data_IF_797768196476
#
_entry.id   IF_797768196476
#
_cell.length_a   1.000
_cell.length_b   1.000
_cell.length_c   1.000
_cell.angle_alpha   90.00
_cell.angle_beta   90.00
_cell.angle_gamma   90.00
#
_symmetry.space_group_name_H-M   'P 1'
#
loop_
_entity.id
_entity.type
_entity.pdbx_description
1 polymer ?
#
# COMPACT_ATOMS: atom_id res chain seq x y z
N UNK A 1 8.39 -13.74 21.81
CA UNK A 1 8.90 -14.38 20.32
C UNK A 1 8.51 -13.31 19.92
N UNK A 2 8.92 -11.94 20.25
CA UNK A 2 8.82 -10.57 19.23
C UNK A 2 9.25 -11.18 17.86
N UNK A 3 7.99 -10.90 17.31
CA UNK A 3 8.01 -11.41 15.66
C UNK A 3 7.94 -9.84 15.72
N UNK A 4 9.60 -8.78 15.18
CA UNK A 4 9.28 -7.84 15.34
C UNK A 4 8.29 -7.23 13.66
N UNK A 5 7.75 -6.61 13.92
CA UNK A 5 6.40 -6.41 13.15
C UNK A 5 6.84 -5.84 11.73
N UNK A 6 6.60 -7.21 10.70
CA UNK A 6 7.11 -6.13 9.55
C UNK A 6 6.61 -5.30 8.82
N UNK A 7 5.85 -5.07 10.03
CA UNK A 7 5.21 -3.57 9.17
C UNK A 7 5.13 -2.25 9.85
N UNK A 8 6.15 -3.16 10.90
CA UNK A 8 6.80 -1.34 11.28
C UNK A 8 8.00 -0.69 10.03
N UNK A 9 8.76 -1.94 9.44
CA UNK A 9 9.28 -0.58 8.34
C UNK A 9 8.60 -1.00 7.09
N UNK A 10 7.57 -1.52 6.70
CA UNK A 10 6.62 -1.94 5.53
C UNK A 10 5.29 -1.28 5.56
N UNK A 11 5.20 -0.60 4.83
CA UNK A 11 3.61 -0.06 4.41
C UNK A 11 3.25 -0.47 3.49
N UNK A 12 1.74 -0.71 2.99
CA UNK A 12 1.60 -1.14 1.69
C UNK A 12 -0.07 -0.26 1.31
N UNK A 13 0.44 0.11 0.27
CA UNK A 13 -0.77 0.84 -0.56
C UNK A 13 -2.05 -0.48 -1.07
N UNK A 14 -3.01 -0.64 -0.79
CA UNK A 14 -4.18 -1.01 -1.35
C UNK A 14 -4.62 -0.57 -2.49
N UNK A 15 -4.73 -0.97 -3.88
CA UNK A 15 -5.84 -0.79 -4.94
C UNK A 15 -6.50 -1.52 -5.62
N UNK A 16 -7.61 -1.16 -6.07
CA UNK A 16 -8.21 -1.60 -7.53
C UNK A 16 -8.40 -1.06 -8.50
N UNK A 17 -7.95 -1.97 -9.79
CA UNK A 17 -8.20 -1.39 -10.87
C UNK A 17 -9.82 -1.67 -12.12
N UNK A 18 -10.49 -0.96 -12.29
CA UNK A 18 -11.49 -1.71 -13.00
C UNK A 18 -11.16 -1.48 -14.58
N UNK A 19 -10.74 -2.44 -15.23
CA UNK A 19 -10.32 -2.42 -16.41
C UNK A 19 -11.24 -2.25 -17.21
N UNK A 20 -13.14 -2.36 -16.82
CA UNK A 20 -13.94 -1.97 -18.16
C UNK A 20 -14.14 -0.61 -17.86
N UNK A 21 -14.66 0.56 -17.09
CA UNK A 21 -14.29 1.91 -16.45
C UNK A 21 -13.08 2.77 -17.01
N UNK A 22 -11.91 1.71 -16.21
CA UNK A 22 -10.29 2.30 -15.97
C UNK A 22 -10.42 2.80 -14.86
N UNK A 23 -11.12 2.62 -14.38
CA UNK A 23 -11.55 3.20 -13.05
C UNK A 23 -10.28 2.51 -11.84
N UNK A 24 -9.28 3.37 -11.06
CA UNK A 24 -8.32 3.09 -9.89
C UNK A 24 -9.03 3.61 -8.65
N UNK A 25 -9.48 2.90 -7.75
CA UNK A 25 -9.77 3.23 -6.22
C UNK A 25 -8.78 2.95 -5.37
N UNK A 26 -7.97 3.73 -4.23
CA UNK A 26 -7.32 2.83 -3.17
C UNK A 26 -8.17 3.01 -2.20
N UNK A 27 -7.32 1.88 -1.32
CA UNK A 27 -7.73 2.32 0.21
C UNK A 27 -7.11 2.68 1.10
N UNK A 28 -8.40 3.91 1.77
CA UNK A 28 -8.60 4.95 2.48
C UNK A 28 -8.51 4.65 3.84
N UNK A 29 -7.91 4.98 5.15
CA UNK A 29 -8.06 4.22 6.36
C UNK A 29 -8.20 5.56 7.25
N UNK A 30 -9.08 6.36 7.51
CA UNK A 30 -9.17 7.69 8.02
C UNK A 30 -8.96 8.94 6.99
N UNK A 31 -7.79 9.24 7.62
CA UNK A 31 -6.49 10.69 6.94
C UNK A 31 -5.43 9.53 5.80
N UNK A 32 -5.44 8.72 6.17
CA UNK A 32 -4.17 7.56 5.45
C UNK A 32 -4.56 6.79 4.46
N UNK A 33 -3.95 6.74 3.86
CA UNK A 33 -3.59 5.09 2.92
C UNK A 33 -3.08 4.29 2.80
N UNK A 34 -2.03 4.70 3.88
CA UNK A 34 -0.85 3.20 4.21
C UNK A 34 -1.64 2.31 5.06
N UNK A 35 -1.53 1.03 4.80
CA UNK A 35 -2.06 0.11 5.51
C UNK A 35 -0.43 -0.58 6.38
N UNK A 36 -0.42 -1.44 7.58
CA UNK A 36 -1.48 -1.37 8.62
C UNK A 36 -1.78 -0.04 9.70
N UNK A 37 -0.26 0.89 9.22
CA UNK A 37 -0.27 2.07 10.35
C UNK A 37 -0.14 2.93 8.86
N UNK A 38 -0.48 4.39 9.41
CA UNK A 38 -0.38 5.49 8.85
C UNK A 38 1.77 6.03 8.89
N UNK A 39 2.18 6.75 7.34
CA UNK A 39 2.94 7.30 7.65
C UNK A 39 3.93 7.96 8.44
N UNK A 40 4.65 7.60 9.70
CA UNK A 40 5.12 8.88 10.48
C UNK A 40 5.16 9.97 9.82
N UNK A 41 4.71 11.17 10.94
CA UNK A 41 4.95 12.31 10.40
C UNK A 41 6.36 13.06 9.52
N UNK A 42 7.33 12.37 10.68
CA UNK A 42 8.54 13.14 10.34
C UNK A 42 9.16 12.48 9.14
N UNK A 43 8.60 11.32 8.01
CA UNK A 43 8.89 10.57 7.24
C UNK A 43 8.95 11.20 6.21
N UNK A 44 9.93 10.73 5.19
CA UNK A 44 10.82 11.96 4.36
C UNK A 44 10.87 10.70 2.84
N UNK A 45 10.89 11.22 2.00
CA UNK A 45 11.23 10.05 0.80
C UNK A 45 12.55 10.13 0.46
N UNK A 46 13.07 8.77 0.68
CA UNK A 46 14.51 8.26 -0.17
C UNK A 46 14.44 7.61 -1.14
N UNK A 47 15.66 7.27 -1.53
CA UNK A 47 16.33 6.90 -2.77
C UNK A 47 16.45 5.06 -2.03
N UNK A 48 15.98 4.17 -2.79
CA UNK A 48 15.87 2.14 -2.51
C UNK A 48 17.36 2.48 -2.13
N UNK A 49 17.65 1.51 -0.54
CA UNK A 49 19.07 1.49 -0.46
C UNK A 49 19.47 0.19 -1.13
N UNK A 50 21.50 0.25 -0.97
CA UNK A 50 21.87 -0.87 -2.07
C UNK A 50 21.29 -2.05 -1.50
N UNK A 51 21.19 -2.17 -0.40
CA UNK A 51 20.97 -4.00 0.11
C UNK A 51 19.51 -3.59 0.92
N UNK A 52 18.72 -4.86 0.69
CA UNK A 52 17.17 -4.85 0.62
C UNK A 52 16.89 -6.25 1.86
N UNK A 53 16.79 -6.14 3.17
CA UNK A 53 16.62 -6.99 3.67
C UNK A 53 15.32 -8.17 3.41
N UNK A 54 15.11 -9.05 3.55
CA UNK A 54 14.47 -10.64 3.77
C UNK A 54 12.88 -9.58 4.31
N UNK A 55 12.87 -9.15 5.10
CA UNK A 55 12.19 -8.12 5.70
C UNK A 55 10.93 -7.56 5.27
N UNK A 56 11.91 -7.23 3.71
CA UNK A 56 11.23 -6.03 3.21
C UNK A 56 10.57 -6.33 1.59
N UNK A 57 10.81 -8.03 1.96
CA UNK A 57 10.37 -8.80 0.62
C UNK A 57 9.06 -8.52 0.72
N UNK A 58 8.63 -8.20 -0.80
CA UNK A 58 7.09 -8.06 -1.30
C UNK A 58 6.18 -9.06 -1.04
N UNK A 59 6.44 -10.58 -1.66
CA UNK A 59 6.08 -12.12 -1.30
C UNK A 59 5.66 -12.22 0.61
N UNK A 60 6.47 -11.30 1.71
CA UNK A 60 6.76 -12.17 2.78
C UNK A 60 5.87 -10.82 3.27
N UNK A 61 5.97 -9.64 2.93
CA UNK A 61 5.19 -8.30 3.09
C UNK A 61 3.17 -8.39 2.85
N UNK A 62 3.41 -9.57 1.67
CA UNK A 62 2.05 -9.22 1.12
C UNK A 62 1.62 -10.72 1.94
N UNK A 63 1.69 -11.81 1.98
CA UNK A 63 1.72 -12.98 3.22
C UNK A 63 1.10 -12.57 4.48
N UNK A 64 1.86 -11.82 4.65
CA UNK A 64 1.74 -11.21 6.58
C UNK A 64 0.41 -10.44 6.44
N UNK A 65 0.60 -9.85 4.95
CA UNK A 65 -0.92 -8.89 5.36
C UNK A 65 -1.93 -9.58 5.06
N UNK A 66 -2.10 -10.25 4.07
CA UNK A 66 -3.04 -11.17 3.93
C UNK A 66 -3.59 -12.20 5.26
N UNK A 67 -2.70 -12.67 5.72
CA UNK A 67 -2.78 -13.10 6.97
C UNK A 67 -3.53 -12.54 8.47
N UNK A 68 -2.98 -11.30 8.52
CA UNK A 68 -3.75 -10.01 9.02
C UNK A 68 -4.86 -9.31 8.95
N UNK A 69 -4.99 -9.39 7.70
CA UNK A 69 -7.05 -8.97 7.15
C UNK A 69 -7.33 -10.29 7.07
N UNK A 70 -7.05 -10.99 6.81
CA UNK A 70 -7.83 -12.36 5.77
C UNK A 70 -7.98 -12.27 4.75
N UNK A 71 -7.45 -11.72 4.10
CA UNK A 71 -7.62 -11.62 2.51
C UNK A 71 -6.94 -13.11 1.79
N UNK A 72 -7.20 -13.30 1.16
CA UNK A 72 -7.05 -14.93 -0.42
C UNK A 72 -5.61 -14.18 -0.64
N UNK A 73 -4.62 -14.81 -0.50
CA UNK A 73 -3.38 -14.35 -1.14
C UNK A 73 -3.49 -14.54 -2.99
N UNK A 74 -4.79 -15.13 -3.43
CA UNK A 74 -4.86 -14.93 -4.98
C UNK A 74 -5.91 -14.29 -5.31
N UNK A 75 -6.32 -13.25 -4.40
CA UNK A 75 -7.23 -12.21 -5.34
C UNK A 75 -6.20 -10.64 -4.93
N UNK A 76 -5.34 -10.64 -4.87
CA UNK A 76 -4.01 -9.76 -4.34
C UNK A 76 -3.18 -9.84 -5.52
N UNK A 77 -2.43 -9.47 -5.92
CA UNK A 77 -1.32 -9.20 -6.85
C UNK A 77 -0.64 -7.95 -6.89
N UNK A 78 1.27 -7.87 -6.77
CA UNK A 78 1.73 -6.89 -6.54
C UNK A 78 1.59 -5.73 -7.78
N UNK A 79 1.92 -4.87 -7.98
CA UNK A 79 2.23 -3.83 -8.79
C UNK A 79 3.84 -3.56 -9.04
N UNK A 80 4.19 -4.16 -9.78
CA UNK A 80 5.61 -4.96 -10.50
C UNK A 80 6.19 -3.08 -10.72
N UNK A 81 7.01 -3.20 -10.53
CA UNK A 81 7.77 -1.20 -10.35
C UNK A 81 7.03 -0.34 -9.52
N UNK A 82 7.00 -1.15 -8.29
CA UNK A 82 6.43 -0.01 -7.54
C UNK A 82 7.58 -0.17 -6.08
N UNK A 83 8.64 0.67 -6.48
CA UNK A 83 9.87 1.03 -5.50
C UNK A 83 10.06 2.14 -4.68
N UNK A 84 8.92 2.31 -3.76
CA UNK A 84 9.52 3.34 -2.87
C UNK A 84 9.62 3.49 -1.80
N UNK A 85 10.79 3.89 -1.17
CA UNK A 85 11.32 3.96 0.06
C UNK A 85 11.00 5.25 0.82
N UNK A 86 10.69 5.08 2.07
CA UNK A 86 10.83 6.32 3.21
C UNK A 86 11.72 5.79 4.28
N UNK A 87 12.54 7.28 4.25
CA UNK A 87 13.54 7.69 6.21
C UNK A 87 12.38 7.98 6.71
N UNK A 88 12.57 7.30 7.96
CA UNK A 88 11.92 7.26 9.03
C UNK A 88 13.08 7.39 10.68
N UNK A 89 12.82 8.01 11.57
CA UNK A 89 13.86 7.92 12.61
C UNK A 89 13.89 6.44 13.29
N UNK A 90 13.08 5.63 12.66
CA UNK A 90 13.85 3.89 13.24
C UNK A 90 13.96 3.18 12.54
N UNK A 91 14.43 3.98 10.89
CA UNK A 91 14.44 3.28 9.55
C UNK A 91 13.94 3.48 8.91
N UNK A 92 14.78 3.02 7.40
CA UNK A 92 13.53 2.76 6.11
C UNK A 92 13.03 1.96 6.22
N UNK A 93 11.43 2.40 5.55
CA UNK A 93 10.25 2.06 5.25
C UNK A 93 10.02 1.61 4.23
N UNK A 94 9.71 0.66 3.56
CA UNK A 94 9.31 0.11 1.98
C UNK A 94 7.93 0.29 2.17
N UNK A 95 7.38 1.43 0.97
CA UNK A 95 6.27 1.04 0.09
C UNK A 95 5.91 0.20 -0.74
N UNK A 96 5.05 -0.96 -0.52
CA UNK A 96 4.62 -1.89 -1.01
C UNK A 96 3.12 -1.75 -1.93
N UNK A 97 3.04 -1.62 -3.23
CA UNK A 97 1.85 -1.60 -4.03
C UNK A 97 1.05 -2.97 -4.16
N UNK A 98 -0.02 -3.66 -3.36
CA UNK A 98 -1.06 -4.37 -4.25
C UNK A 98 -2.51 -3.92 -4.37
N UNK A 99 -2.18 -5.00 -5.72
CA UNK A 99 -3.62 -4.39 -6.45
C UNK A 99 -4.80 -5.29 -6.53
N UNK A 100 -5.84 -5.56 -5.88
CA UNK A 100 -6.82 -6.18 -6.14
C UNK A 100 -7.16 -6.82 -7.44
N UNK A 101 -7.27 -8.25 -7.53
CA UNK A 101 -7.56 -9.01 -8.56
C UNK A 101 -9.15 -9.14 -9.38
N UNK A 102 -10.04 -8.98 -8.21
CA UNK A 102 -11.31 -8.98 -8.29
C UNK A 102 -11.91 -8.33 -9.37
N UNK A 103 -13.34 -8.56 -9.75
CA UNK A 103 -14.02 -8.16 -10.59
C UNK A 103 -13.95 -6.30 -9.84
N UNK A 104 -14.97 -6.97 -8.85
CA UNK A 104 -15.58 -5.44 -7.66
C UNK A 104 -14.43 -4.84 -6.99
N UNK A 105 -14.52 -3.96 -6.46
CA UNK A 105 -13.38 -3.37 -5.50
C UNK A 105 -13.63 -3.78 -3.78
N UNK A 106 -13.29 -4.98 -3.23
CA UNK A 106 -13.80 -5.82 -1.94
C UNK A 106 -14.06 -4.81 -1.00
N UNK A 107 -15.06 -4.08 -0.66
CA UNK A 107 -15.20 -3.31 0.45
C UNK A 107 -15.67 -3.84 1.48
N UNK A 108 -16.13 -4.98 1.71
CA UNK A 108 -15.96 -5.91 3.12
C UNK A 108 -15.11 -6.03 3.59
N UNK A 109 -13.70 -6.12 2.65
CA UNK A 109 -12.45 -6.76 3.36
C UNK A 109 -11.62 -5.35 4.02
N UNK A 110 -12.21 -4.16 3.53
CA UNK A 110 -11.43 -3.30 4.20
C UNK A 110 -12.32 -2.53 5.53
N UNK A 111 -13.36 -3.07 5.25
CA UNK A 111 -14.65 -2.04 6.46
C UNK A 111 -13.89 -2.62 7.82
N UNK A 112 -13.78 -3.89 8.26
CA UNK A 112 -13.35 -4.36 9.63
C UNK A 112 -12.05 -3.56 9.80
N UNK A 113 -11.43 -3.04 9.09
CA UNK A 113 -10.21 -2.01 9.27
C UNK A 113 -10.28 -0.78 9.20
N UNK A 114 -11.43 -0.42 9.11
CA UNK A 114 -12.58 0.87 9.02
C UNK A 114 -11.65 1.32 7.28
N UNK A 115 -11.26 0.80 6.48
CA UNK A 115 -10.84 1.42 5.32
C UNK A 115 -11.69 1.54 4.35
N UNK A 116 -11.86 2.39 3.60
CA UNK A 116 -12.19 2.68 2.75
C UNK A 116 -11.91 3.25 1.34
N UNK A 117 -12.58 2.38 -0.10
CA UNK A 117 -12.18 2.67 -1.12
C UNK A 117 -12.53 3.82 -1.59
N UNK A 118 -11.64 4.84 -2.14
CA UNK A 118 -11.80 6.43 -2.49
C UNK A 118 -11.10 6.11 -3.84
N UNK A 119 -11.52 7.11 -4.97
CA UNK A 119 -10.51 7.45 -5.83
C UNK A 119 -9.45 8.65 -5.93
N UNK A 120 -8.79 8.36 -6.39
CA UNK A 120 -7.30 9.40 -5.56
C UNK A 120 -7.97 11.28 -5.96
N UNK A 121 -9.19 11.45 -6.71
CA UNK A 121 -9.71 12.79 -6.78
C UNK A 121 -9.91 13.29 -5.14
N UNK A 122 -10.57 11.86 -4.71
CA UNK A 122 -11.07 12.27 -3.31
C UNK A 122 -10.21 11.79 -2.04
N UNK A 123 -8.99 11.74 -2.50
CA UNK A 123 -8.21 11.37 -1.07
C UNK A 123 -7.53 12.89 -0.98
N UNK A 124 -7.90 14.13 -1.10
CA UNK A 124 -8.08 15.22 -0.66
C UNK A 124 -7.76 15.33 0.86
N UNK A 125 -6.89 16.07 2.07
CA UNK A 125 -6.71 15.79 2.90
C UNK A 125 -5.79 14.84 3.52
N UNK A 126 -5.50 13.90 2.87
CA UNK A 126 -4.24 12.92 3.25
C UNK A 126 -3.08 13.49 3.61
N UNK A 127 -1.94 13.10 3.99
CA UNK A 127 -0.55 13.60 4.35
C UNK A 127 0.06 13.71 2.88
N UNK A 128 0.75 14.48 2.29
CA UNK A 128 1.34 15.07 1.60
C UNK A 128 2.39 13.90 0.82
N UNK A 129 3.23 13.67 1.87
CA UNK A 129 3.92 12.45 1.38
C UNK A 129 3.11 11.11 0.82
N UNK A 130 2.05 10.71 1.58
CA UNK A 130 1.46 9.65 1.47
C UNK A 130 0.08 9.81 0.17
N UNK A 131 -0.19 11.18 -0.60
CA UNK A 131 -0.72 11.86 -1.68
C UNK A 131 0.56 11.64 -2.95
N UNK A 132 1.87 11.80 -3.07
CA UNK A 132 2.42 11.98 -3.78
C UNK A 132 3.08 10.26 -4.07
N UNK A 133 2.95 9.39 -2.97
CA UNK A 133 3.65 7.80 -3.12
C UNK A 133 1.50 7.45 -3.92
N UNK A 134 0.72 7.59 -3.80
CA UNK A 134 -1.07 7.60 -4.42
C UNK A 134 -0.35 8.22 -5.57
N UNK A 135 -0.26 9.20 -6.03
CA UNK A 135 0.04 9.59 -7.51
C UNK A 135 0.75 8.66 -8.25
N UNK A 136 2.14 8.41 -7.78
CA UNK A 136 3.40 7.44 -8.30
C UNK A 136 2.73 6.12 -8.52
N UNK A 137 1.72 5.22 -7.35
CA UNK A 137 1.06 4.41 -7.64
C UNK A 137 0.02 3.95 -8.51
N UNK A 138 -0.47 5.34 -8.39
CA UNK A 138 -1.85 5.53 -10.42
C UNK A 138 -1.19 5.54 -11.11
N UNK A 139 -0.09 6.56 -11.17
CA UNK A 139 0.13 6.57 -12.76
C UNK A 139 0.97 5.10 -13.02
N UNK A 140 2.06 4.82 -12.21
CA UNK A 140 2.40 2.96 -12.67
C UNK A 140 1.20 1.93 -12.76
N UNK A 141 -0.38 2.26 -11.91
CA UNK A 141 -1.31 1.05 -12.00
C UNK A 141 -1.76 1.48 -13.84
N UNK A 142 -2.10 2.59 -14.36
CA UNK A 142 -2.53 3.53 -15.30
C UNK A 142 -1.58 3.05 -16.22
N UNK A 143 -0.01 3.24 -16.41
CA UNK A 143 0.49 2.91 -17.19
C UNK A 143 1.35 1.47 -18.14
N UNK A 144 0.78 0.80 -16.86
CA UNK A 144 0.82 -0.56 -16.89
C UNK A 144 -0.40 -1.50 -17.35
N UNK A 145 -1.31 -1.03 -17.58
CA UNK A 145 -2.77 -1.38 -17.93
C UNK A 145 -3.11 -1.73 -18.94
#
# INVERSE_FOLDING_TARGET
MESANIFDRNRVILCHFDSYSAASVFARYGTSVLAPTPLPEEASAMAAPAETSEQHDADTVMAAMTAQYGYSPTVLTHADGFQEWMDSPTGPIRIHLLRFTTLDAPKAALEPNGGVFKPISEMRGTPIQELNLLRRAFDLVMSGG
#
